data_IF_352100634060
#
_entry.id   IF_352100634060
#
_cell.length_a   1.000
_cell.length_b   1.000
_cell.length_c   1.000
_cell.angle_alpha   90.00
_cell.angle_beta   90.00
_cell.angle_gamma   90.00
#
_symmetry.space_group_name_H-M   'P 1'
#
loop_
_entity.id
_entity.type
_entity.pdbx_description
1 polymer ?
#
# COMPACT_ATOMS: atom_id res chain seq x y z
N UNK A 1 10.71 30.09 2.73
CA UNK A 1 11.10 30.16 4.15
C UNK A 1 11.67 29.20 4.60
N UNK A 2 12.97 28.80 4.40
CA UNK A 2 13.80 27.65 4.74
C UNK A 2 13.79 26.62 5.94
N UNK A 3 13.49 25.47 5.28
CA UNK A 3 13.30 24.12 6.28
C UNK A 3 14.22 23.66 5.73
N UNK A 4 15.19 23.88 7.36
CA UNK A 4 16.43 23.13 7.35
C UNK A 4 16.13 22.75 8.39
N UNK A 5 16.22 21.54 9.44
CA UNK A 5 16.88 20.77 10.28
C UNK A 5 16.04 19.46 10.55
N UNK A 6 16.95 18.90 9.67
CA UNK A 6 16.41 17.13 9.97
C UNK A 6 17.31 16.62 11.29
N UNK A 7 16.80 16.28 12.15
CA UNK A 7 17.18 16.20 13.65
C UNK A 7 17.12 14.10 13.26
N UNK A 8 17.86 13.91 12.52
CA UNK A 8 17.95 12.36 12.38
C UNK A 8 18.53 12.17 13.91
N UNK A 9 17.92 11.52 14.57
CA UNK A 9 18.17 10.61 16.00
C UNK A 9 19.34 9.68 15.24
N UNK A 10 20.37 9.54 15.05
CA UNK A 10 20.90 8.32 14.18
C UNK A 10 20.86 7.11 15.07
N UNK A 11 20.76 6.29 13.98
CA UNK A 11 20.31 4.89 14.55
C UNK A 11 21.91 4.39 15.60
N UNK A 12 21.66 4.17 16.92
CA UNK A 12 22.62 3.91 17.41
C UNK A 12 24.02 2.66 16.72
N UNK A 13 25.03 3.27 16.10
CA UNK A 13 25.52 2.08 15.86
C UNK A 13 25.96 1.02 16.54
N UNK A 14 25.93 0.90 17.63
CA UNK A 14 26.50 -0.16 18.83
C UNK A 14 25.20 -0.99 18.97
N UNK A 15 24.10 -0.11 18.65
CA UNK A 15 22.49 -1.38 18.78
C UNK A 15 22.11 -2.06 17.50
N UNK A 16 22.49 -1.12 16.43
CA UNK A 16 22.71 -2.32 15.01
C UNK A 16 23.59 -3.00 14.98
N UNK A 17 24.84 -2.85 15.39
CA UNK A 17 26.75 -3.99 15.01
C UNK A 17 25.92 -5.17 16.10
N UNK A 18 25.08 -5.02 17.48
CA UNK A 18 24.85 -5.90 17.94
C UNK A 18 23.40 -7.48 17.47
N UNK A 19 22.81 -6.65 16.87
CA UNK A 19 21.46 -7.10 16.32
C UNK A 19 22.08 -7.90 15.09
N UNK A 20 23.24 -7.33 14.17
CA UNK A 20 23.81 -7.80 13.41
C UNK A 20 24.63 -8.94 13.82
N UNK A 21 25.23 -8.91 14.62
CA UNK A 21 25.72 -10.00 15.35
C UNK A 21 25.10 -11.36 16.05
N UNK A 22 24.17 -10.90 16.51
CA UNK A 22 23.29 -12.31 16.89
C UNK A 22 22.36 -13.09 15.24
N UNK A 23 22.25 -11.90 14.32
CA UNK A 23 21.65 -12.57 12.89
C UNK A 23 22.80 -13.53 12.09
N UNK A 24 24.28 -12.96 12.61
CA UNK A 24 25.22 -13.31 11.95
C UNK A 24 25.69 -14.59 12.52
N UNK A 25 25.19 -14.97 13.51
CA UNK A 25 25.79 -15.61 14.53
C UNK A 25 25.04 -16.94 14.66
N UNK A 26 23.66 -16.46 14.61
CA UNK A 26 22.25 -17.28 13.89
C UNK A 26 22.23 -18.41 12.59
N UNK A 27 22.37 -17.27 11.80
CA UNK A 27 22.78 -18.16 10.26
C UNK A 27 24.49 -19.17 10.11
N UNK A 28 25.85 -18.88 11.10
CA UNK A 28 26.17 -19.54 11.24
C UNK A 28 25.94 -21.05 11.74
N UNK A 29 24.90 -20.64 12.87
CA UNK A 29 25.00 -22.10 13.61
C UNK A 29 23.37 -22.61 12.69
N UNK A 30 22.88 -22.23 11.94
CA UNK A 30 21.97 -22.95 11.04
C UNK A 30 22.81 -23.37 9.89
N UNK A 31 23.87 -22.51 8.89
CA UNK A 31 24.83 -23.43 8.57
C UNK A 31 25.78 -24.62 9.08
N UNK A 32 26.28 -24.73 10.08
CA UNK A 32 26.54 -25.43 11.48
C UNK A 32 25.72 -26.84 11.45
N UNK A 33 24.97 -26.46 11.32
CA UNK A 33 23.63 -27.66 11.87
C UNK A 33 23.31 -28.11 10.49
N UNK A 34 23.10 -28.00 9.46
CA UNK A 34 23.16 -28.04 7.79
C UNK A 34 24.22 -29.16 7.57
N UNK A 35 25.30 -28.49 7.68
CA UNK A 35 26.86 -29.27 7.55
C UNK A 35 26.72 -30.88 8.15
N UNK A 36 26.09 -30.43 9.73
CA UNK A 36 26.26 -31.94 10.84
C UNK A 36 25.32 -32.67 9.64
N UNK A 37 23.94 -32.59 9.47
CA UNK A 37 22.50 -33.25 9.41
C UNK A 37 22.82 -33.54 7.84
N UNK A 38 22.61 -32.77 6.50
CA UNK A 38 22.99 -32.71 5.19
C UNK A 38 23.55 -33.51 4.77
N UNK A 39 24.66 -34.55 5.23
CA UNK A 39 25.44 -35.08 3.85
C UNK A 39 25.04 -36.74 4.32
N UNK A 40 24.36 -37.30 3.00
CA UNK A 40 24.21 -39.01 2.82
C UNK A 40 25.92 -39.36 2.29
N UNK A 41 27.09 -39.72 3.31
CA UNK A 41 28.25 -40.40 3.02
C UNK A 41 29.76 -39.94 3.80
N UNK A 42 29.77 -38.77 4.28
CA UNK A 42 30.54 -38.67 5.48
C UNK A 42 30.63 -38.73 6.56
N UNK A 43 31.31 -39.36 7.11
CA UNK A 43 31.05 -40.02 8.82
C UNK A 43 30.52 -39.81 9.54
N UNK A 44 29.43 -40.34 9.36
CA UNK A 44 28.81 -41.12 10.79
C UNK A 44 29.55 -40.67 12.02
N UNK A 45 29.64 -39.76 12.90
CA UNK A 45 30.14 -39.83 14.33
C UNK A 45 28.72 -40.57 14.71
N UNK A 46 29.06 -41.81 15.00
CA UNK A 46 27.70 -43.15 15.63
C UNK A 46 27.38 -42.53 16.83
N UNK A 47 26.09 -42.41 16.85
CA UNK A 47 25.75 -41.83 18.11
C UNK A 47 25.14 -40.09 18.22
N UNK A 48 24.14 -39.65 17.66
CA UNK A 48 23.59 -38.37 17.81
C UNK A 48 22.23 -39.31 17.67
N UNK A 49 21.67 -38.57 19.59
CA UNK A 49 20.18 -38.89 19.78
C UNK A 49 18.78 -38.87 18.34
N UNK A 50 18.37 -39.96 18.38
CA UNK A 50 17.00 -40.47 17.71
C UNK A 50 16.29 -39.06 17.47
N UNK A 51 16.21 -38.31 18.86
CA UNK A 51 15.30 -37.56 19.19
C UNK A 51 15.60 -35.89 18.77
N UNK A 52 15.99 -35.99 18.32
CA UNK A 52 16.44 -33.93 17.48
C UNK A 52 15.66 -33.87 16.58
N UNK A 53 14.40 -32.66 16.80
CA UNK A 53 13.36 -33.08 16.08
C UNK A 53 13.82 -31.74 14.61
N UNK A 54 15.21 -32.53 13.49
CA UNK A 54 15.60 -31.30 12.71
C UNK A 54 15.26 -30.01 12.09
N UNK A 55 13.93 -30.96 11.59
CA UNK A 55 12.96 -29.43 10.94
C UNK A 55 12.33 -28.62 12.48
N UNK A 56 12.30 -28.95 13.54
CA UNK A 56 11.79 -27.93 13.87
C UNK A 56 12.69 -26.49 14.92
N UNK A 57 13.81 -27.39 14.91
CA UNK A 57 15.01 -26.26 15.66
C UNK A 57 15.44 -25.31 14.40
N UNK A 58 15.24 -26.25 12.99
CA UNK A 58 15.69 -25.19 11.53
C UNK A 58 14.91 -24.28 11.83
N UNK A 59 13.87 -24.70 12.08
CA UNK A 59 12.11 -23.62 12.03
C UNK A 59 12.26 -22.53 13.00
N UNK A 60 12.72 -23.33 13.76
CA UNK A 60 12.72 -22.28 15.35
C UNK A 60 14.00 -21.09 14.97
N UNK A 61 14.96 -21.61 14.67
CA UNK A 61 16.67 -20.44 14.14
C UNK A 61 16.14 -19.48 13.36
N UNK A 62 15.51 -19.86 11.96
CA UNK A 62 15.10 -19.53 10.86
C UNK A 62 13.41 -18.02 11.69
N UNK A 63 12.95 -18.26 12.48
CA UNK A 63 12.22 -17.43 12.89
C UNK A 63 12.66 -16.65 13.72
N UNK A 64 14.06 -17.04 14.78
CA UNK A 64 14.50 -16.24 15.28
C UNK A 64 15.13 -15.01 14.64
N UNK A 65 15.66 -15.47 13.36
CA UNK A 65 16.63 -14.65 12.62
C UNK A 65 15.69 -13.63 12.10
N UNK A 66 14.39 -14.12 11.13
CA UNK A 66 13.30 -13.16 10.94
C UNK A 66 12.61 -12.05 12.12
N UNK A 67 13.00 -12.75 13.79
CA UNK A 67 12.24 -11.80 14.66
C UNK A 67 13.50 -10.46 14.91
N UNK A 68 14.48 -11.07 15.15
CA UNK A 68 15.92 -9.96 14.67
C UNK A 68 15.90 -9.27 13.75
N UNK A 69 15.70 -9.34 12.33
CA UNK A 69 15.91 -8.70 11.03
C UNK A 69 14.43 -7.21 11.44
N UNK A 70 13.53 -7.98 11.80
CA UNK A 70 12.33 -7.14 11.79
C UNK A 70 12.19 -6.25 13.07
N UNK A 71 13.43 -6.60 14.21
CA UNK A 71 13.46 -5.35 15.11
C UNK A 71 14.58 -4.35 14.84
N UNK A 72 15.41 -5.06 14.01
CA UNK A 72 16.68 -3.88 12.94
C UNK A 72 15.43 -3.19 12.55
N UNK A 73 14.78 -3.44 11.25
CA UNK A 73 14.17 -2.77 10.08
C UNK A 73 13.21 -1.90 11.03
N UNK A 74 12.45 -2.37 11.84
CA UNK A 74 11.63 -1.38 12.71
C UNK A 74 12.28 -0.41 13.37
N UNK A 75 12.96 -0.46 13.57
CA UNK A 75 13.64 0.99 14.31
C UNK A 75 14.83 1.49 13.25
N UNK A 76 15.06 1.11 11.90
CA UNK A 76 15.99 1.70 11.13
C UNK A 76 14.10 2.76 10.13
N UNK A 77 13.08 2.64 10.15
CA UNK A 77 11.93 3.10 9.38
C UNK A 77 11.47 4.39 10.36
N UNK A 78 11.78 5.66 9.05
CA UNK A 78 11.57 6.39 9.40
C UNK A 78 10.27 7.41 9.61
N UNK A 79 9.79 6.96 10.54
CA UNK A 79 8.30 7.11 10.36
C UNK A 79 7.68 8.33 10.96
N UNK A 80 8.60 9.66 10.73
CA UNK A 80 8.36 10.50 10.40
C UNK A 80 8.35 11.03 8.85
N UNK A 81 9.25 10.96 8.30
CA UNK A 81 9.11 10.92 6.76
C UNK A 81 7.91 10.01 6.38
N UNK A 82 7.62 9.16 6.52
CA UNK A 82 6.48 7.98 6.27
C UNK A 82 5.06 8.79 6.89
N UNK A 83 5.02 9.29 7.78
CA UNK A 83 3.62 10.26 8.11
C UNK A 83 3.62 11.19 8.04
N UNK A 84 4.41 12.42 7.38
CA UNK A 84 4.59 13.27 6.01
C UNK A 84 4.33 12.85 5.06
N UNK A 85 4.97 11.71 4.40
CA UNK A 85 4.27 11.16 3.08
C UNK A 85 3.11 11.29 2.86
N UNK A 86 2.28 10.45 3.63
CA UNK A 86 1.00 9.94 3.53
C UNK A 86 -0.07 11.49 3.91
N UNK A 87 0.37 12.20 4.55
CA UNK A 87 -0.34 13.17 5.29
C UNK A 87 -0.23 14.51 3.34
N UNK A 88 1.10 14.46 2.78
CA UNK A 88 1.19 15.06 1.72
C UNK A 88 0.50 14.48 0.83
N UNK A 89 0.51 12.94 0.43
CA UNK A 89 0.21 12.35 -0.37
C UNK A 89 -1.57 12.63 -0.58
N UNK A 90 -1.99 12.31 0.55
CA UNK A 90 -3.58 12.66 0.48
C UNK A 90 -4.00 13.84 0.85
N UNK A 91 -3.59 14.93 0.90
CA UNK A 91 -3.36 16.73 0.31
C UNK A 91 -3.68 16.71 -0.85
N UNK A 92 -2.51 16.22 -1.66
CA UNK A 92 -2.52 16.06 -3.17
C UNK A 92 -3.66 15.82 -3.57
N UNK A 93 -3.82 14.81 -3.52
CA UNK A 93 -5.46 13.56 -4.31
C UNK A 93 -6.10 14.83 -3.94
N UNK A 94 -6.67 15.33 -2.53
CA UNK A 94 -8.06 16.24 -1.99
C UNK A 94 -8.02 17.10 -2.96
N UNK A 95 -6.67 17.73 -3.27
CA UNK A 95 -6.70 19.03 -3.70
C UNK A 95 -6.74 19.27 -5.41
N UNK A 96 -6.50 17.87 -5.71
CA UNK A 96 -6.57 17.30 -7.35
C UNK A 96 -7.90 17.19 -7.56
N UNK A 97 -8.43 16.71 -6.44
CA UNK A 97 -10.12 16.51 -7.09
C UNK A 97 -11.47 16.79 -6.39
N UNK A 98 -10.78 18.11 -5.52
CA UNK A 98 -11.45 19.58 -5.23
C UNK A 98 -11.04 20.94 -5.64
N UNK A 99 -11.66 21.28 -7.30
CA UNK A 99 -10.84 22.17 -7.55
C UNK A 99 -11.65 23.72 -7.03
N UNK A 100 -10.84 24.77 -6.98
CA UNK A 100 -11.84 25.60 -6.47
C UNK A 100 -13.04 26.54 -7.09
N UNK A 101 -13.18 26.08 -8.78
CA UNK A 101 -13.99 26.36 -9.60
C UNK A 101 -14.03 24.81 -10.58
N UNK A 102 -14.97 24.16 -10.47
CA UNK A 102 -15.13 23.25 -11.11
C UNK A 102 -16.34 23.42 -12.17
N UNK A 103 -16.05 23.87 -13.27
CA UNK A 103 -16.52 25.02 -14.74
C UNK A 103 -15.60 25.43 -15.38
N UNK A 104 -15.99 25.08 -16.75
CA UNK A 104 -15.33 25.25 -17.88
C UNK A 104 -13.85 24.82 -18.18
N UNK A 105 -13.86 23.38 -17.25
CA UNK A 105 -12.80 22.66 -17.09
C UNK A 105 -12.54 20.98 -17.24
N UNK A 106 -11.11 20.72 -18.13
CA UNK A 106 -11.11 19.43 -17.93
C UNK A 106 -11.41 18.37 -16.69
N UNK A 107 -12.12 17.52 -17.47
CA UNK A 107 -12.13 16.31 -16.17
C UNK A 107 -11.62 15.29 -16.48
N UNK A 108 -11.42 14.09 -16.07
CA UNK A 108 -11.34 12.56 -15.76
C UNK A 108 -12.74 12.10 -15.77
N UNK A 109 -12.99 11.14 -16.70
CA UNK A 109 -14.67 10.98 -16.55
C UNK A 109 -14.55 9.39 -17.06
N UNK A 110 -15.27 8.82 -15.63
CA UNK A 110 -15.45 6.90 -15.62
C UNK A 110 -16.91 6.60 -15.55
N UNK A 111 -17.28 6.18 -16.26
CA UNK A 111 -18.34 5.33 -16.58
C UNK A 111 -18.40 3.58 -16.21
N UNK A 112 -19.05 3.01 -14.80
CA UNK A 112 -18.98 1.92 -14.66
C UNK A 112 -19.87 1.12 -15.76
N UNK A 113 -19.33 -0.21 -16.40
CA UNK A 113 -20.25 -1.18 -17.18
C UNK A 113 -20.97 -2.06 -16.11
N UNK A 114 -21.76 -2.18 -16.41
CA UNK A 114 -23.01 -3.52 -15.74
C UNK A 114 -21.95 -4.96 -15.51
N UNK A 115 -21.10 -5.15 -15.71
CA UNK A 115 -20.62 -6.40 -15.04
C UNK A 115 -19.62 -6.24 -14.53
N UNK A 116 -19.29 -5.75 -13.07
CA UNK A 116 -18.46 -5.40 -12.39
C UNK A 116 -18.77 -5.53 -10.51
N UNK A 117 -18.39 -6.44 -9.66
CA UNK A 117 -18.51 -6.34 -8.41
C UNK A 117 -17.66 -5.05 -7.78
N UNK A 118 -17.86 -4.99 -6.22
CA UNK A 118 -17.13 -3.85 -5.61
C UNK A 118 -15.55 -3.60 -5.75
N UNK A 119 -15.09 -4.45 -5.68
CA UNK A 119 -13.69 -4.67 -5.59
C UNK A 119 -12.98 -4.48 -7.30
N UNK A 120 -14.21 -4.87 -8.33
CA UNK A 120 -13.65 -4.65 -9.54
C UNK A 120 -14.09 -3.05 -10.08
N UNK A 121 -15.33 -2.33 -9.40
CA UNK A 121 -15.33 -1.02 -9.15
C UNK A 121 -14.27 -0.07 -8.43
N UNK A 122 -13.62 -0.51 -7.51
CA UNK A 122 -13.04 0.17 -6.47
C UNK A 122 -11.00 0.24 -7.09
N UNK A 123 -11.33 -1.10 -8.24
CA UNK A 123 -9.82 -1.21 -8.77
C UNK A 123 -9.83 0.06 -10.24
N UNK A 124 -11.41 0.06 -11.19
CA UNK A 124 -11.43 0.89 -11.55
C UNK A 124 -11.28 2.97 -11.59
N UNK A 125 -11.93 3.21 -10.24
CA UNK A 125 -11.80 4.27 -9.85
C UNK A 125 -10.50 4.55 -9.38
N UNK A 126 -9.53 3.42 -8.79
CA UNK A 126 -8.44 3.66 -8.21
C UNK A 126 -7.39 3.74 -9.97
N UNK A 127 -7.66 3.22 -11.00
CA UNK A 127 -7.13 3.52 -12.04
C UNK A 127 -7.10 5.05 -12.86
N UNK A 128 -8.29 5.17 -12.51
CA UNK A 128 -8.95 6.61 -12.91
C UNK A 128 -8.14 7.62 -12.17
N UNK A 129 -8.33 7.49 -10.81
CA UNK A 129 -7.60 8.40 -10.10
C UNK A 129 -6.22 8.65 -9.90
N UNK A 130 -5.24 7.36 -10.27
CA UNK A 130 -4.00 7.37 -11.00
C UNK A 130 -3.84 8.38 -12.00
N UNK A 131 -4.94 7.84 -13.05
CA UNK A 131 -4.53 8.72 -14.47
C UNK A 131 -5.19 10.59 -14.14
N UNK A 132 -6.02 10.49 -13.17
CA UNK A 132 -6.47 12.27 -13.51
C UNK A 132 -5.25 12.98 -12.79
N UNK A 133 -4.57 12.18 -11.64
CA UNK A 133 -3.49 12.85 -10.93
C UNK A 133 -2.63 13.22 -11.95
N UNK A 134 -1.89 11.73 -12.70
CA UNK A 134 -1.10 12.19 -13.48
C UNK A 134 -1.32 13.27 -14.71
N UNK A 135 -2.56 13.52 -14.96
CA UNK A 135 -2.77 14.67 -15.49
C UNK A 135 -3.10 15.86 -15.05
N UNK A 136 -3.27 16.05 -13.84
CA UNK A 136 -3.87 17.28 -13.29
C UNK A 136 -5.07 17.37 -12.89
N UNK A 137 -5.94 16.31 -13.67
CA UNK A 137 -7.42 16.61 -13.76
C UNK A 137 -8.56 16.28 -12.32
N UNK A 138 -9.74 16.51 -11.83
CA UNK A 138 -10.31 15.83 -11.24
C UNK A 138 -10.70 14.70 -11.80
N UNK A 139 -10.91 13.54 -10.85
CA UNK A 139 -11.98 12.45 -11.18
C UNK A 139 -13.03 12.62 -10.94
N UNK A 140 -14.19 12.36 -12.42
CA UNK A 140 -15.37 12.42 -12.06
C UNK A 140 -16.30 10.79 -12.65
N UNK A 141 -16.53 10.52 -11.57
CA UNK A 141 -17.46 9.17 -11.59
C UNK A 141 -19.09 9.09 -11.74
N UNK A 142 -19.23 8.28 -12.32
CA UNK A 142 -20.77 8.06 -12.97
C UNK A 142 -21.24 7.06 -11.38
N UNK A 143 -22.39 7.44 -10.41
CA UNK A 143 -22.55 6.03 -9.73
C UNK A 143 -23.81 5.26 -10.57
N UNK A 144 -23.03 4.14 -10.32
CA UNK A 144 -23.57 2.84 -10.64
C UNK A 144 -23.81 1.98 -9.20
N UNK A 145 -24.85 1.41 -9.16
CA UNK A 145 -25.83 0.24 -7.98
C UNK A 145 -24.16 -0.58 -7.71
N UNK A 146 -24.57 -1.09 -6.62
CA UNK A 146 -24.10 -2.42 -6.05
C UNK A 146 -24.62 -3.35 -5.13
N UNK A 147 -24.93 -4.07 -5.43
CA UNK A 147 -25.95 -4.95 -4.67
C UNK A 147 -27.19 -4.24 -4.44
N UNK A 148 -27.31 -4.44 -2.87
CA UNK A 148 -28.57 -3.33 -2.54
C UNK A 148 -28.56 -1.75 -2.60
N UNK A 149 -27.42 -1.16 -2.67
CA UNK A 149 -27.12 0.03 -2.67
C UNK A 149 -27.01 0.61 -4.02
N UNK A 150 -27.96 1.43 -4.27
CA UNK A 150 -28.28 2.29 -5.40
C UNK A 150 -27.16 2.93 -5.90
N UNK A 151 -26.12 3.40 -4.95
CA UNK A 151 -25.02 4.22 -5.46
C UNK A 151 -23.64 3.24 -5.18
N UNK A 152 -22.39 3.24 -5.20
CA UNK A 152 -21.24 2.55 -4.90
C UNK A 152 -21.20 3.70 -3.74
N UNK A 153 -21.55 5.10 -4.00
CA UNK A 153 -20.85 5.91 -3.02
C UNK A 153 -22.38 6.09 -1.96
N UNK A 154 -22.92 5.28 -1.63
CA UNK A 154 -23.65 5.00 -0.79
C UNK A 154 -22.48 4.61 0.39
N UNK A 155 -22.01 3.65 0.20
CA UNK A 155 -21.43 2.96 1.07
C UNK A 155 -19.77 3.96 1.12
N UNK A 156 -19.29 3.99 -0.13
CA UNK A 156 -17.82 5.14 0.47
C UNK A 156 -18.69 7.00 0.28
N UNK A 157 -18.07 7.74 0.69
CA UNK A 157 -17.72 9.11 0.54
C UNK A 157 -17.54 9.21 -0.72
N UNK A 158 -17.64 10.50 -1.33
CA UNK A 158 -17.77 11.08 -2.64
C UNK A 158 -16.23 10.99 -2.82
N UNK A 159 -16.09 10.96 -3.83
CA UNK A 159 -14.07 11.50 -4.34
C UNK A 159 -13.64 12.71 -4.48
N UNK A 160 -15.12 13.72 -4.71
CA UNK A 160 -14.67 15.17 -4.40
C UNK A 160 -16.18 15.76 -3.68
N UNK A 161 -16.30 16.70 -2.94
CA UNK A 161 -17.02 17.53 -2.38
C UNK A 161 -17.48 18.47 -3.35
N UNK A 162 -16.63 19.15 -4.25
CA UNK A 162 -16.51 20.07 -5.26
C UNK A 162 -16.72 20.22 -6.63
N UNK A 163 -16.48 18.95 -7.01
CA UNK A 163 -16.83 18.70 -8.23
C UNK A 163 -17.22 16.68 -8.44
N UNK A 164 -18.39 17.31 -9.26
CA UNK A 164 -19.30 15.30 -9.32
C UNK A 164 -19.62 15.52 -10.77
N UNK A 165 -20.04 14.07 -11.27
CA UNK A 165 -20.09 13.72 -12.22
C UNK A 165 -21.50 14.35 -13.32
N UNK A 166 -22.54 14.97 -12.44
CA UNK A 166 -23.63 14.99 -12.76
C UNK A 166 -23.11 16.66 -12.90
N UNK A 167 -22.13 17.21 -12.62
CA UNK A 167 -21.76 18.82 -13.42
C UNK A 167 -20.98 18.49 -14.69
N UNK A 168 -21.06 17.63 -15.44
CA UNK A 168 -20.36 16.96 -16.95
C UNK A 168 -20.78 17.88 -17.70
N UNK A 169 -22.56 18.01 -17.74
CA UNK A 169 -23.34 18.90 -18.62
C UNK A 169 -23.45 20.00 -17.89
N UNK A 170 -23.74 20.15 -16.37
CA UNK A 170 -24.60 21.44 -16.09
C UNK A 170 -23.12 22.73 -15.88
N UNK A 171 -22.13 22.60 -15.60
CA UNK A 171 -20.85 23.32 -15.34
C UNK A 171 -20.25 23.64 -17.34
N UNK A 172 -20.20 22.97 -18.04
CA UNK A 172 -19.60 22.86 -18.97
C UNK A 172 -18.55 21.78 -19.44
N UNK A 173 -18.20 20.95 -18.85
CA UNK A 173 -17.08 20.58 -18.23
C UNK A 173 -16.68 19.47 -19.39
N UNK A 174 -14.91 19.99 -20.00
CA UNK A 174 -14.95 18.90 -21.31
C UNK A 174 -13.91 17.63 -20.47
N UNK A 175 -15.00 16.55 -20.17
CA UNK A 175 -15.17 14.75 -20.15
C UNK A 175 -14.11 14.19 -20.85
N UNK A 176 -13.27 13.42 -20.49
CA UNK A 176 -11.94 12.86 -20.93
C UNK A 176 -12.61 11.61 -20.66
N UNK A 177 -13.49 10.32 -21.27
CA UNK A 177 -14.01 9.22 -21.12
C UNK A 177 -12.93 7.79 -20.68
N UNK A 178 -12.70 7.53 -20.24
CA UNK A 178 -11.79 6.42 -19.23
C UNK A 178 -12.46 5.15 -20.08
N UNK A 179 -12.36 4.46 -21.16
CA UNK A 179 -12.58 3.24 -21.85
C UNK A 179 -11.90 1.83 -21.59
N UNK A 180 -12.52 1.21 -20.87
CA UNK A 180 -12.09 -0.10 -20.36
C UNK A 180 -11.64 -1.14 -21.39
N UNK A 181 -12.53 -1.25 -22.76
CA UNK A 181 -12.81 -2.51 -23.43
C UNK A 181 -11.21 -2.36 -24.00
N UNK A 182 -10.69 -1.24 -24.70
CA UNK A 182 -9.61 -1.05 -25.00
C UNK A 182 -8.46 -0.99 -24.26
N UNK A 183 -8.20 -1.86 -23.69
CA UNK A 183 -6.81 -1.84 -22.60
C UNK A 183 -5.86 -0.77 -22.72
N UNK A 184 -6.13 0.21 -21.53
CA UNK A 184 -5.18 0.72 -20.88
C UNK A 184 -4.40 1.56 -22.10
N UNK A 185 -4.67 2.15 -23.02
CA UNK A 185 -4.15 2.92 -23.83
C UNK A 185 -3.04 4.12 -23.37
N UNK A 186 -2.97 4.47 -22.08
CA UNK A 186 -2.28 5.27 -21.48
C UNK A 186 -1.53 4.64 -20.29
N UNK A 187 0.04 3.94 -21.42
CA UNK A 187 0.31 3.14 -21.07
C UNK A 187 1.23 3.36 -20.14
N UNK A 188 1.59 4.59 -19.45
CA UNK A 188 2.02 5.52 -18.64
C UNK A 188 1.42 5.51 -17.02
N UNK A 189 -0.04 5.23 -17.13
CA UNK A 189 -0.46 4.89 -16.13
C UNK A 189 -0.79 3.87 -15.42
N UNK A 190 -0.55 2.64 -15.89
CA UNK A 190 -0.34 1.56 -16.50
C UNK A 190 0.15 1.08 -14.87
N UNK A 191 -0.59 0.16 -14.20
CA UNK A 191 0.40 -0.58 -13.02
C UNK A 191 1.68 -1.17 -13.49
N UNK A 192 3.26 -1.25 -13.15
CA UNK A 192 3.16 -0.76 -11.54
C UNK A 192 3.23 1.18 -11.81
N UNK A 193 3.10 1.71 -12.31
CA UNK A 193 2.98 3.29 -12.23
C UNK A 193 2.80 4.06 -11.15
N UNK A 194 3.96 5.30 -11.00
CA UNK A 194 4.07 5.96 -9.78
C UNK A 194 4.58 6.99 -10.12
N UNK A 195 4.59 8.41 -9.17
CA UNK A 195 5.16 9.30 -9.28
C UNK A 195 7.01 9.15 -9.07
N UNK A 196 7.67 9.15 -9.88
CA UNK A 196 9.30 9.04 -9.47
C UNK A 196 9.67 9.70 -8.43
N UNK A 197 9.25 10.79 -8.64
CA UNK A 197 9.71 12.32 -7.74
C UNK A 197 9.50 12.04 -5.78
N UNK A 198 8.42 10.91 -5.56
CA UNK A 198 8.41 10.33 -4.20
C UNK A 198 9.12 9.08 -4.07
N UNK A 199 9.55 8.18 -5.34
CA UNK A 199 10.74 7.19 -4.85
C UNK A 199 11.27 7.26 -4.27
N UNK A 200 12.67 7.64 -3.66
CA UNK A 200 13.54 7.69 -3.07
C UNK A 200 12.76 7.80 -1.39
N UNK A 201 11.96 8.46 -1.19
CA UNK A 201 11.43 8.94 0.11
C UNK A 201 10.54 7.60 1.09
N UNK A 202 10.19 7.17 -0.62
CA UNK A 202 9.00 5.91 -0.19
C UNK A 202 10.29 4.82 0.53
N UNK A 203 11.54 4.42 -0.40
CA UNK A 203 11.93 3.53 0.10
C UNK A 203 13.07 3.25 1.13
N UNK A 204 12.74 4.78 1.79
CA UNK A 204 13.27 4.82 3.36
C UNK A 204 12.50 3.98 4.35
N UNK A 205 11.11 3.99 3.89
CA UNK A 205 10.47 3.08 5.30
C UNK A 205 9.26 2.19 4.53
N UNK A 206 9.67 1.87 3.12
CA UNK A 206 8.81 0.57 2.51
C UNK A 206 9.63 -0.35 1.42
N UNK A 207 9.61 -1.04 1.32
CA UNK A 207 10.18 -2.18 0.08
C UNK A 207 9.68 -2.15 -1.20
N UNK A 208 8.32 -2.00 -1.56
CA UNK A 208 7.97 -1.68 -2.77
C UNK A 208 7.42 -0.24 -2.45
N UNK A 209 7.80 0.64 -3.22
CA UNK A 209 7.21 2.17 -4.38
C UNK A 209 5.61 2.03 -4.38
N UNK A 210 5.45 1.17 -5.24
CA UNK A 210 4.15 1.20 -6.30
C UNK A 210 2.82 0.47 -5.04
N UNK A 211 3.73 -0.20 -4.50
CA UNK A 211 2.29 -0.73 -3.29
C UNK A 211 2.01 0.09 -2.21
N UNK A 212 2.83 0.89 -1.84
CA UNK A 212 2.83 2.37 -0.84
C UNK A 212 1.91 3.43 -1.90
N UNK A 213 2.39 3.38 -2.82
CA UNK A 213 1.56 4.19 -3.62
C UNK A 213 -0.09 4.45 -4.18
N UNK A 214 -0.41 2.99 -4.41
CA UNK A 214 -1.27 2.49 -5.03
C UNK A 214 -2.44 2.65 -3.50
N UNK A 215 -1.68 2.07 -2.22
CA UNK A 215 -2.57 2.01 -0.72
C UNK A 215 -2.98 3.69 -0.43
N UNK A 216 -2.12 4.66 -0.88
CA UNK A 216 -2.44 5.71 -0.65
C UNK A 216 -3.89 5.82 -1.39
N UNK A 217 -4.06 5.92 -2.67
CA UNK A 217 -5.25 6.16 -3.44
C UNK A 217 -6.36 5.22 -2.57
N UNK A 218 -5.99 3.57 -2.83
CA UNK A 218 -7.10 2.63 -2.04
C UNK A 218 -7.85 3.82 -0.48
N UNK A 219 -6.83 4.19 -0.17
CA UNK A 219 -7.45 4.85 1.39
C UNK A 219 -8.15 6.31 1.35
N UNK A 220 -7.49 6.84 0.05
CA UNK A 220 -8.25 8.29 0.08
C UNK A 220 -10.03 7.51 -0.95
N UNK A 221 -10.00 6.28 -1.82
CA UNK A 221 -11.60 5.50 -2.26
C UNK A 221 -12.32 5.55 -1.15
N UNK A 222 -11.71 4.23 -0.16
CA UNK A 222 -12.43 3.49 0.58
C UNK A 222 -12.53 4.43 1.81
N UNK A 223 -12.79 5.62 2.04
CA UNK A 223 -13.38 6.43 2.68
C UNK A 223 -14.97 5.58 3.40
N UNK A 224 -15.43 5.48 4.27
CA UNK A 224 -16.80 4.81 4.61
C UNK A 224 -17.34 6.08 4.84
N UNK A 225 -18.44 5.97 4.34
CA UNK A 225 -19.62 6.70 4.94
C UNK A 225 -19.64 6.59 6.58
N UNK A 226 -20.14 7.59 7.26
CA UNK A 226 -20.70 7.40 8.94
C UNK A 226 -21.28 6.39 9.00
N UNK A 227 -22.41 6.26 8.64
CA UNK A 227 -23.58 5.31 8.28
C UNK A 227 -23.36 3.95 8.65
N UNK A 228 -22.25 3.69 7.24
CA UNK A 228 -21.73 2.25 7.08
C UNK A 228 -20.84 2.06 8.38
N UNK A 229 -20.29 2.99 9.04
CA UNK A 229 -18.99 2.81 10.00
C UNK A 229 -19.76 2.15 11.43
N UNK A 230 -21.32 3.08 11.33
CA UNK A 230 -22.39 2.26 12.90
C UNK A 230 -22.85 1.31 12.26
N UNK A 231 -23.07 0.75 11.01
CA UNK A 231 -23.47 -0.70 10.81
C UNK A 231 -22.32 -1.61 10.54
N UNK A 232 -20.99 -1.54 10.55
CA UNK A 232 -19.93 -1.98 11.22
C UNK A 232 -20.14 -2.67 12.81
N UNK A 233 -20.60 -3.63 13.18
CA UNK A 233 -20.57 -4.44 14.12
C UNK A 233 -18.92 -4.90 14.46
N UNK A 234 -18.21 -4.21 15.18
CA UNK A 234 -16.70 -4.43 15.31
C UNK A 234 -16.59 -5.83 15.72
N UNK A 235 -16.05 -7.12 14.89
CA UNK A 235 -16.24 -7.86 16.15
C UNK A 235 -14.63 -7.49 16.62
N UNK A 236 -14.62 -8.55 17.76
CA UNK A 236 -13.13 -8.07 18.69
C UNK A 236 -12.19 -9.25 18.11
N UNK A 237 -11.64 -8.49 17.26
CA UNK A 237 -10.43 -9.00 16.72
C UNK A 237 -8.77 -9.28 17.45
N UNK A 238 -8.90 -10.48 17.79
CA UNK A 238 -7.36 -10.64 19.03
C UNK A 238 -6.06 -10.87 17.81
N UNK A 239 -5.14 -9.85 18.22
CA UNK A 239 -3.91 -10.14 17.53
C UNK A 239 -3.47 -11.19 18.28
N UNK A 240 -2.28 -11.99 17.50
CA UNK A 240 -2.32 -12.27 15.79
C UNK A 240 -3.35 -13.13 15.16
N UNK A 241 -3.65 -12.34 14.03
CA UNK A 241 -4.75 -12.77 13.10
C UNK A 241 -4.13 -13.12 11.94
N UNK A 242 -4.26 -13.39 11.04
CA UNK A 242 -3.86 -13.64 9.46
C UNK A 242 -5.47 -14.15 9.08
N UNK A 243 -5.60 -13.70 8.15
CA UNK A 243 -7.03 -13.33 7.11
C UNK A 243 -6.81 -14.26 5.86
#
# INVERSE_FOLDING_TARGET
>A
MSINLSFNEPISYSNMLEEWKKLFTTQKEILLFIFQYAAPGMLRVNKVPKNVDFYNNLISLNLLQMSNLYSLHSKSQNRMTRESLVKYMQKVINSNQNPKNCRDIEVIAYEPRSICGFGCQVHHIAYGLTVALGEGKPLVVKASPWHDFESIFDVIMPLSETCHYEMIDTHNLKAKYLELEEEYQIKEFLPPAFPENIKEQIEEFHTDPFLWYISQIMMYIMRLRPYIWKKLRPIEFKSPIVG
#
